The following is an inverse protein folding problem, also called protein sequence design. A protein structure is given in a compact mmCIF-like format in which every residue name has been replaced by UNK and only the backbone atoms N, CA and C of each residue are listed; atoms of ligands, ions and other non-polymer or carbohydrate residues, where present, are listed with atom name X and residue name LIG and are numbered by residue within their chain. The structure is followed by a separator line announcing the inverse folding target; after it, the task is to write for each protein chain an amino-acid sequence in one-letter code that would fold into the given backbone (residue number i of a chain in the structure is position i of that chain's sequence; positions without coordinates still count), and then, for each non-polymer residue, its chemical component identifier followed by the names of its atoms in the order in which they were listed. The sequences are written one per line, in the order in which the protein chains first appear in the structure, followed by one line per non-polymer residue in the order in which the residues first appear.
data_IF_501214121235
#
_entry.id   IF_501214121235
#
_cell.length_a   1.000
_cell.length_b   1.000
_cell.length_c   1.000
_cell.angle_alpha   90.00
_cell.angle_beta   90.00
_cell.angle_gamma   90.00
#
_symmetry.space_group_name_H-M   'P 1'
#
loop_
_entity.id
_entity.type
_entity.pdbx_description
1 polymer ?
#
# COMPACT_ATOMS: atom_id res chain seq x y z
N UNK A 1 -23.83 -65.12 -27.04
CA UNK A 1 -24.44 -65.40 -28.38
C UNK A 1 -24.72 -64.38 -29.13
N UNK A 2 -23.68 -64.23 -30.58
CA UNK A 2 -23.67 -63.13 -31.56
C UNK A 2 -22.44 -62.51 -31.56
N UNK A 3 -21.79 -62.96 -32.23
CA UNK A 3 -20.69 -62.33 -32.90
C UNK A 3 -20.68 -61.58 -34.00
N UNK A 4 -19.77 -60.50 -34.25
CA UNK A 4 -19.68 -60.00 -35.84
C UNK A 4 -18.27 -59.44 -35.49
N UNK A 5 -17.61 -59.50 -36.81
CA UNK A 5 -16.46 -59.71 -37.35
C UNK A 5 -15.66 -58.79 -38.10
N UNK A 6 -14.66 -57.73 -38.10
CA UNK A 6 -13.75 -57.69 -38.88
C UNK A 6 -14.21 -56.82 -40.22
N UNK A 7 -13.11 -55.42 -40.50
CA UNK A 7 -12.48 -55.32 -41.39
C UNK A 7 -11.50 -53.77 -41.22
N UNK A 8 -10.38 -53.65 -40.67
CA UNK A 8 -9.25 -53.73 -41.56
C UNK A 8 -9.09 -52.19 -41.87
N UNK A 9 -8.50 -51.31 -41.95
CA UNK A 9 -7.62 -50.34 -42.29
C UNK A 9 -6.54 -49.88 -41.52
N UNK A 10 -4.97 -49.84 -42.65
CA UNK A 10 -4.35 -50.06 -41.76
C UNK A 10 -3.61 -49.11 -41.67
N UNK A 11 -2.72 -48.54 -40.60
CA UNK A 11 -1.41 -47.39 -40.21
C UNK A 11 -0.62 -47.12 -41.40
N UNK A 12 -0.18 -45.47 -41.11
CA UNK A 12 0.88 -44.65 -41.53
C UNK A 12 1.58 -44.11 -40.41
N UNK A 13 2.37 -44.53 -39.81
CA UNK A 13 3.09 -43.53 -38.98
C UNK A 13 3.69 -43.15 -39.88
N UNK A 14 3.64 -41.65 -39.36
CA UNK A 14 5.39 -41.04 -39.98
C UNK A 14 5.57 -40.52 -38.30
N UNK A 15 6.80 -41.12 -38.03
CA UNK A 15 7.63 -40.63 -36.66
C UNK A 15 8.30 -39.09 -37.12
N UNK A 16 7.99 -38.18 -36.02
CA UNK A 16 9.22 -37.41 -35.83
C UNK A 16 9.23 -37.33 -33.99
N UNK A 17 11.02 -37.27 -34.02
CA UNK A 17 11.36 -37.66 -32.76
C UNK A 17 11.58 -36.80 -31.74
N UNK A 18 10.64 -36.75 -30.56
CA UNK A 18 11.01 -36.02 -29.58
C UNK A 18 12.54 -36.07 -28.88
N UNK A 19 13.21 -34.98 -28.22
CA UNK A 19 14.53 -35.07 -27.79
C UNK A 19 13.65 -34.61 -26.06
N UNK A 20 14.19 -35.49 -25.18
CA UNK A 20 13.85 -35.64 -23.66
C UNK A 20 14.16 -34.78 -22.83
N UNK A 21 13.09 -34.46 -21.87
CA UNK A 21 13.21 -33.56 -20.62
C UNK A 21 12.36 -33.19 -20.24
N UNK A 22 11.48 -34.59 -19.34
CA UNK A 22 10.74 -34.01 -17.92
C UNK A 22 10.55 -33.00 -17.20
N UNK A 23 9.16 -32.33 -16.66
CA UNK A 23 8.19 -32.96 -16.11
C UNK A 23 7.16 -32.34 -15.93
N UNK A 24 6.11 -32.66 -15.33
CA UNK A 24 4.32 -32.47 -16.50
C UNK A 24 3.53 -31.38 -15.37
N UNK A 25 3.03 -30.40 -15.95
CA UNK A 25 1.75 -29.86 -14.96
C UNK A 25 0.47 -31.20 -14.79
N UNK A 26 -0.30 -30.69 -13.78
CA UNK A 26 -1.81 -31.11 -13.15
C UNK A 26 -2.83 -31.08 -14.18
N UNK A 27 -3.69 -32.17 -13.73
CA UNK A 27 -4.68 -31.99 -14.81
C UNK A 27 -5.99 -30.98 -14.54
N UNK A 28 -6.22 -30.63 -15.77
CA UNK A 28 -7.60 -29.77 -15.92
C UNK A 28 -8.69 -30.89 -15.72
N UNK A 29 -9.63 -30.69 -14.54
CA UNK A 29 -10.67 -31.19 -14.95
C UNK A 29 -11.82 -30.48 -15.63
N UNK A 30 -12.38 -30.78 -16.94
CA UNK A 30 -13.42 -30.30 -17.61
C UNK A 30 -14.37 -30.76 -17.45
N UNK A 31 -15.19 -29.77 -16.87
CA UNK A 31 -16.94 -30.45 -16.99
C UNK A 31 -17.80 -30.32 -17.95
N UNK A 32 -18.84 -31.06 -18.79
CA UNK A 32 -19.50 -31.14 -19.63
C UNK A 32 -20.29 -30.08 -19.75
N UNK A 33 -20.01 -29.03 -21.10
CA UNK A 33 -20.97 -27.99 -21.27
C UNK A 33 -21.97 -28.87 -22.40
N UNK A 34 -23.34 -29.10 -22.15
CA UNK A 34 -24.31 -28.93 -23.40
C UNK A 34 -24.33 -28.12 -24.05
N UNK A 35 -24.21 -28.05 -25.88
CA UNK A 35 -25.37 -27.53 -26.54
C UNK A 35 -24.63 -28.34 -27.59
N UNK A 36 -25.79 -28.89 -28.20
CA UNK A 36 -25.48 -29.77 -29.91
C UNK A 36 -25.81 -28.64 -30.88
N UNK A 37 -24.37 -28.33 -31.42
CA UNK A 37 -24.29 -27.77 -33.04
C UNK A 37 -23.29 -28.18 -34.00
N UNK A 38 -23.79 -29.21 -34.87
CA UNK A 38 -22.59 -29.77 -35.51
C UNK A 38 -22.51 -28.63 -36.72
N UNK A 39 -21.09 -27.92 -37.01
CA UNK A 39 -20.71 -27.56 -38.19
C UNK A 39 -18.99 -27.52 -38.31
N UNK A 40 -19.20 -28.91 -39.13
CA UNK A 40 -17.69 -29.15 -39.49
C UNK A 40 -16.90 -28.13 -40.41
N UNK A 41 -16.29 -27.17 -40.49
CA UNK A 41 -15.71 -26.24 -41.24
C UNK A 41 -14.47 -27.35 -41.75
N UNK A 42 -13.82 -27.93 -42.66
CA UNK A 42 -12.58 -28.40 -42.89
C UNK A 42 -12.08 -27.58 -43.58
N UNK A 43 -10.83 -26.64 -43.48
CA UNK A 43 -10.07 -26.17 -44.40
C UNK A 43 -8.64 -27.09 -44.72
N UNK A 44 -8.76 -27.59 -45.83
CA UNK A 44 -7.18 -28.14 -46.64
C UNK A 44 -6.46 -27.06 -46.86
N UNK A 45 -5.32 -27.27 -46.26
CA UNK A 45 -4.13 -26.59 -47.30
C UNK A 45 -3.41 -27.16 -48.51
N UNK A 46 -4.10 -26.42 -49.63
CA UNK A 46 -3.57 -26.33 -51.23
C UNK A 46 -2.22 -25.93 -51.06
N UNK A 47 -1.18 -25.73 -51.67
CA UNK A 47 -0.13 -25.39 -51.89
C UNK A 47 -0.37 -24.67 -53.28
N UNK A 48 -0.19 -23.69 -53.73
CA UNK A 48 -0.16 -23.15 -54.98
C UNK A 48 1.16 -22.39 -55.15
N UNK A 49 1.70 -22.29 -56.12
CA UNK A 49 3.25 -21.64 -56.70
C UNK A 49 3.08 -20.33 -57.20
N UNK A 50 3.97 -19.37 -56.60
CA UNK A 50 4.44 -18.68 -58.19
C UNK A 50 3.85 -17.15 -57.84
N UNK A 51 4.86 -16.36 -57.20
CA UNK A 51 5.05 -14.53 -58.05
C UNK A 51 6.19 -14.40 -57.89
N UNK A 52 7.08 -13.59 -58.82
CA UNK A 52 8.36 -13.61 -59.33
C UNK A 52 8.46 -12.35 -58.20
N UNK A 53 9.75 -11.80 -57.10
CA UNK A 53 9.66 -10.49 -56.28
C UNK A 53 11.21 -9.92 -56.97
N UNK A 54 10.87 -8.23 -57.85
CA UNK A 54 11.44 -7.65 -58.35
C UNK A 54 12.91 -7.81 -57.33
N UNK A 55 14.11 -7.54 -57.88
CA UNK A 55 15.30 -6.58 -56.67
C UNK A 55 15.15 -5.81 -56.88
N UNK A 56 15.60 -5.06 -55.99
CA UNK A 56 15.51 -3.53 -54.85
C UNK A 56 16.82 -3.00 -55.55
N UNK A 57 16.93 -2.02 -56.35
CA UNK A 57 17.84 -0.62 -56.84
C UNK A 57 18.38 -0.08 -56.22
N UNK A 58 19.63 0.02 -55.95
CA UNK A 58 20.96 0.72 -55.32
C UNK A 58 20.29 1.79 -54.76
N UNK A 59 19.52 2.76 -54.13
CA UNK A 59 18.89 4.02 -53.54
C UNK A 59 18.56 4.33 -52.41
N UNK A 60 18.59 3.49 -51.47
CA UNK A 60 17.81 3.55 -50.16
C UNK A 60 18.93 3.50 -49.33
N UNK A 61 20.09 3.53 -49.10
CA UNK A 61 21.51 3.60 -48.67
C UNK A 61 21.85 4.74 -47.41
N UNK A 62 20.91 5.96 -47.68
CA UNK A 62 21.45 7.35 -47.14
C UNK A 62 20.11 7.79 -46.31
N UNK A 63 19.56 7.43 -46.04
CA UNK A 63 18.44 7.92 -45.04
C UNK A 63 18.18 7.02 -43.87
N UNK A 64 18.90 5.56 -43.71
CA UNK A 64 18.60 5.23 -42.51
C UNK A 64 19.67 5.74 -41.82
N UNK A 65 20.61 6.37 -42.00
CA UNK A 65 21.90 6.45 -41.21
C UNK A 65 21.92 7.61 -40.03
N UNK A 66 20.51 8.78 -40.36
CA UNK A 66 20.49 9.67 -39.38
C UNK A 66 18.97 9.40 -38.04
N UNK A 67 18.36 8.57 -38.57
CA UNK A 67 17.37 8.04 -37.49
C UNK A 67 17.84 6.94 -36.87
N UNK A 68 19.14 6.73 -36.68
CA UNK A 68 19.66 5.33 -35.14
C UNK A 68 20.62 6.07 -34.41
N UNK A 69 20.68 7.80 -34.37
CA UNK A 69 21.48 8.26 -33.52
C UNK A 69 20.28 9.52 -32.63
N UNK A 70 18.85 9.59 -32.05
CA UNK A 70 18.26 9.94 -31.72
C UNK A 70 17.59 8.82 -31.23
N UNK A 71 17.79 7.58 -30.53
CA UNK A 71 17.06 6.56 -30.42
C UNK A 71 17.53 6.41 -28.66
N UNK A 72 19.39 7.28 -28.51
CA UNK A 72 19.24 6.57 -27.56
C UNK A 72 19.70 7.89 -26.13
N UNK A 73 18.59 8.07 -25.83
CA UNK A 73 18.18 8.89 -24.63
C UNK A 73 16.94 8.76 -23.83
N UNK A 74 16.16 7.82 -23.54
CA UNK A 74 15.48 7.36 -22.39
C UNK A 74 16.23 6.48 -21.79
N UNK A 75 17.58 7.37 -20.96
CA UNK A 75 17.99 7.00 -19.74
C UNK A 75 16.67 6.67 -18.58
N UNK A 76 15.75 5.73 -18.44
CA UNK A 76 14.95 5.57 -17.40
C UNK A 76 15.53 6.15 -16.33
N UNK A 77 15.13 7.05 -15.90
CA UNK A 77 16.11 8.34 -14.89
C UNK A 77 15.65 6.88 -13.87
N UNK A 78 16.73 6.50 -13.22
CA UNK A 78 16.38 5.89 -11.81
C UNK A 78 16.28 6.80 -10.78
N UNK A 79 15.08 6.71 -10.30
CA UNK A 79 14.32 7.45 -9.23
C UNK A 79 15.36 7.28 -8.38
N UNK A 80 16.32 9.03 -7.88
CA UNK A 80 17.27 9.08 -7.01
C UNK A 80 17.24 8.49 -5.65
N UNK A 81 17.64 7.46 -5.33
CA UNK A 81 16.79 7.23 -4.26
C UNK A 81 18.14 8.15 -2.88
N UNK A 82 17.23 8.14 -1.74
CA UNK A 82 17.54 9.22 -0.93
C UNK A 82 17.64 7.97 0.65
N UNK A 83 18.78 8.02 0.87
CA UNK A 83 19.25 7.17 1.84
C UNK A 83 18.66 7.89 3.31
N UNK A 84 18.86 7.45 4.64
CA UNK A 84 17.75 7.93 5.89
C UNK A 84 19.44 7.35 6.72
N UNK A 85 19.81 8.30 7.69
CA UNK A 85 21.13 8.30 8.38
C UNK A 85 21.13 6.84 8.45
N UNK A 86 20.17 6.34 9.14
CA UNK A 86 20.31 4.68 9.53
C UNK A 86 21.10 3.61 8.50
N UNK A 87 21.21 4.45 7.08
CA UNK A 87 21.88 3.41 6.40
C UNK A 87 23.68 3.18 6.56
N UNK A 88 23.93 2.47 6.48
CA UNK A 88 25.43 1.67 6.75
C UNK A 88 25.82 1.36 8.07
N UNK A 89 24.91 1.48 9.01
CA UNK A 89 24.88 1.55 10.64
C UNK A 89 24.84 0.06 10.31
N UNK A 90 25.51 -0.71 11.81
CA UNK A 90 25.15 -2.10 12.14
C UNK A 90 23.57 -2.89 11.78
N UNK A 91 23.10 -3.47 11.07
CA UNK A 91 21.94 -3.94 10.94
C UNK A 91 21.64 -4.16 12.08
N UNK A 92 20.23 -3.93 12.31
CA UNK A 92 19.24 -4.78 13.18
C UNK A 92 19.55 -6.09 12.04
N UNK A 93 19.44 -7.18 12.80
CA UNK A 93 19.81 -8.44 11.87
C UNK A 93 18.33 -8.53 11.38
N UNK A 94 18.40 -9.17 9.61
CA UNK A 94 16.93 -9.43 9.52
C UNK A 94 16.03 -10.50 9.91
N UNK A 95 14.52 -9.53 11.13
CA UNK A 95 13.97 -10.46 11.67
C UNK A 95 12.77 -10.37 10.74
N UNK A 96 11.82 -11.80 10.46
CA UNK A 96 11.44 -12.26 9.54
C UNK A 96 10.04 -11.71 10.82
N UNK A 97 10.32 -11.55 11.83
CA UNK A 97 9.68 -11.36 13.03
C UNK A 97 8.97 -9.49 13.56
N UNK A 98 8.27 -9.42 13.44
CA UNK A 98 7.82 -7.90 14.14
C UNK A 98 8.35 -7.99 15.73
N UNK A 99 8.88 -6.27 15.30
CA UNK A 99 10.47 -5.90 16.72
C UNK A 99 9.12 -4.80 17.52
N UNK A 100 9.04 -4.46 18.26
CA UNK A 100 8.24 -3.45 19.13
C UNK A 100 9.46 -2.63 19.79
N UNK A 101 9.27 -1.20 19.50
CA UNK A 101 10.26 -0.15 19.62
C UNK A 101 9.59 0.81 20.68
N UNK A 102 10.20 1.40 22.03
CA UNK A 102 9.23 2.01 23.14
C UNK A 102 9.97 3.49 22.61
N UNK A 103 8.73 4.47 22.70
CA UNK A 103 9.12 6.24 22.38
C UNK A 103 8.48 6.37 23.99
N UNK A 104 9.38 7.26 24.50
CA UNK A 104 8.53 8.25 25.54
C UNK A 104 8.54 9.66 24.69
N UNK A 105 7.74 10.04 25.29
CA UNK A 105 6.57 10.97 24.34
C UNK A 105 6.38 12.11 25.28
N UNK A 106 5.73 13.37 24.42
CA UNK A 106 4.74 14.13 25.75
C UNK A 106 3.48 13.74 25.96
N UNK A 107 2.73 14.25 26.72
CA UNK A 107 1.90 13.63 27.01
C UNK A 107 0.36 14.34 25.90
N UNK A 108 0.66 15.14 25.54
CA UNK A 108 0.31 15.93 24.31
C UNK A 108 0.00 14.53 22.81
N UNK A 109 1.10 13.64 22.94
CA UNK A 109 1.27 12.83 21.22
C UNK A 109 0.92 11.43 22.46
N UNK A 110 0.27 11.60 23.61
CA UNK A 110 0.01 10.41 24.10
C UNK A 110 1.05 9.30 25.16
N UNK A 111 2.07 10.37 25.44
CA UNK A 111 2.69 9.84 26.69
C UNK A 111 3.52 8.61 26.14
N UNK A 112 3.83 7.63 26.56
CA UNK A 112 4.63 6.68 26.95
C UNK A 112 4.13 5.61 25.24
N UNK A 113 4.59 5.51 24.15
CA UNK A 113 4.12 4.35 23.47
C UNK A 113 4.78 3.86 22.91
N UNK A 114 4.03 2.71 21.60
CA UNK A 114 5.24 1.97 21.21
C UNK A 114 4.81 1.72 19.54
N UNK A 115 5.59 1.19 18.64
CA UNK A 115 5.25 1.08 17.75
C UNK A 115 6.10 -0.31 17.63
N UNK A 116 5.47 -1.22 15.84
CA UNK A 116 6.08 -2.29 15.52
C UNK A 116 6.69 -1.78 14.39
N UNK A 117 8.32 -2.71 14.09
CA UNK A 117 8.51 -2.71 12.56
C UNK A 117 9.01 -4.12 12.21
N UNK A 118 8.59 -4.51 10.79
CA UNK A 118 9.24 -5.99 10.48
C UNK A 118 10.23 -4.93 9.62
N UNK A 119 11.56 -6.17 8.90
CA UNK A 119 12.41 -6.25 8.24
C UNK A 119 12.16 -7.29 7.33
N UNK A 120 11.96 -6.74 5.85
CA UNK A 120 11.60 -7.89 5.32
C UNK A 120 13.18 -8.93 5.42
N UNK A 121 13.15 -10.04 4.94
CA UNK A 121 14.07 -11.00 4.28
C UNK A 121 15.05 -10.50 3.41
N UNK A 122 14.48 -9.41 2.20
CA UNK A 122 15.70 -9.20 1.68
C UNK A 122 16.43 -7.92 2.00
N UNK A 123 16.04 -7.61 3.38
CA UNK A 123 16.65 -6.07 3.90
C UNK A 123 17.94 -6.27 3.80
N UNK A 124 18.48 -4.94 3.89
CA UNK A 124 20.24 -4.64 3.78
C UNK A 124 20.40 -3.45 4.35
N UNK A 125 21.40 -3.06 5.14
CA UNK A 125 21.42 -1.75 5.75
C UNK A 125 22.22 -0.96 4.55
N UNK A 126 23.10 -1.26 3.48
CA UNK A 126 23.50 -0.90 2.69
C UNK A 126 22.78 -0.19 1.57
N UNK A 127 21.03 -0.54 1.32
CA UNK A 127 20.65 -0.61 0.51
C UNK A 127 19.04 0.04 0.56
N UNK A 128 18.95 1.38 0.50
CA UNK A 128 17.82 2.07 1.50
C UNK A 128 16.67 1.32 0.66
N UNK A 129 15.55 1.10 1.65
CA UNK A 129 14.49 0.14 1.61
C UNK A 129 13.45 0.98 1.46
N UNK A 130 12.38 0.40 0.90
CA UNK A 130 10.92 1.60 0.59
C UNK A 130 10.43 1.39 2.09
N UNK A 131 9.19 2.03 2.77
CA UNK A 131 8.79 2.46 4.12
C UNK A 131 7.39 2.62 3.89
N UNK A 132 6.59 1.49 4.77
CA UNK A 132 5.45 1.66 4.68
C UNK A 132 4.54 1.98 5.90
N UNK A 133 4.06 2.69 7.02
CA UNK A 133 3.61 3.10 7.77
C UNK A 133 2.24 2.41 7.50
N UNK A 134 1.56 1.41 8.49
CA UNK A 134 0.24 0.84 8.80
C UNK A 134 -0.49 1.18 10.07
N UNK A 135 -1.86 1.65 9.92
CA UNK A 135 -2.43 2.34 10.98
C UNK A 135 -3.44 1.10 11.13
N UNK A 136 -3.56 0.66 12.82
CA UNK A 136 -4.72 0.09 13.15
C UNK A 136 -6.37 0.65 13.33
N UNK A 137 -7.09 0.07 12.99
CA UNK A 137 -8.53 0.82 13.60
C UNK A 137 -8.69 0.63 14.87
N UNK A 138 -9.68 2.10 15.28
CA UNK A 138 -10.55 1.66 16.99
C UNK A 138 -10.37 0.41 17.90
N UNK A 139 -10.14 0.52 18.52
CA UNK A 139 -9.81 -0.42 19.74
C UNK A 139 -9.13 -1.70 19.59
N UNK A 140 -8.79 -2.09 17.64
CA UNK A 140 -7.65 -2.77 17.75
C UNK A 140 -6.41 -2.20 18.46
N UNK A 141 -5.07 -3.22 17.65
CA UNK A 141 -3.68 -3.07 18.15
C UNK A 141 -2.65 -2.85 16.75
N UNK A 142 -1.66 -2.37 16.88
CA UNK A 142 -0.50 -2.57 16.23
C UNK A 142 -0.15 -3.47 15.60
N UNK A 143 -0.41 -4.80 16.44
CA UNK A 143 0.15 -6.39 16.26
C UNK A 143 -0.99 -6.71 15.66
N UNK A 144 -1.94 -6.28 15.96
CA UNK A 144 -3.47 -6.98 15.14
C UNK A 144 -3.39 -6.09 13.59
N UNK A 145 -3.12 -4.99 13.25
CA UNK A 145 -3.18 -4.63 12.07
C UNK A 145 -2.13 -5.93 10.71
N UNK A 146 -1.12 -5.78 11.43
CA UNK A 146 -0.26 -6.50 10.34
C UNK A 146 -0.99 -7.78 10.07
N UNK A 147 -1.76 -8.63 10.70
CA UNK A 147 -2.88 -9.45 10.60
C UNK A 147 -3.97 -9.12 9.62
N UNK A 148 -4.01 -8.18 9.55
CA UNK A 148 -5.25 -7.53 8.29
C UNK A 148 -4.34 -7.42 7.16
N UNK A 149 -3.41 -6.24 6.99
CA UNK A 149 -3.36 -5.89 6.02
C UNK A 149 -1.87 -6.71 5.40
N UNK A 150 -1.47 -7.76 6.04
CA UNK A 150 -0.73 -9.28 5.60
C UNK A 150 0.65 -8.01 4.76
N UNK A 151 1.46 -7.33 4.83
CA UNK A 151 2.35 -6.46 4.37
C UNK A 151 3.04 -7.18 5.05
N UNK A 152 3.77 -7.94 5.91
CA UNK A 152 4.59 -8.88 6.43
C UNK A 152 4.96 -10.15 5.64
N UNK A 153 3.50 -10.29 5.08
CA UNK A 153 3.82 -11.94 4.61
C UNK A 153 4.62 -11.67 3.15
N UNK A 154 5.45 -12.37 2.41
CA UNK A 154 6.02 -12.44 1.06
C UNK A 154 5.22 -12.65 -0.13
N UNK A 155 3.79 -13.30 0.33
CA UNK A 155 3.05 -13.04 -1.10
C UNK A 155 2.58 -11.68 -1.29
N UNK A 156 2.19 -10.55 -0.43
CA UNK A 156 1.14 -9.49 -0.63
C UNK A 156 2.79 -8.56 -0.77
N UNK A 157 3.91 -8.82 -0.01
CA UNK A 157 5.21 -8.08 -0.46
C UNK A 157 6.35 -8.87 -0.94
N UNK A 158 6.05 -9.02 -2.28
CA UNK A 158 6.19 -10.26 -3.43
C UNK A 158 7.93 -9.73 -3.67
N UNK A 159 8.35 -8.48 -3.39
CA UNK A 159 9.99 -8.35 -3.51
C UNK A 159 10.45 -8.22 -2.22
N UNK A 160 9.62 -8.33 -1.06
CA UNK A 160 9.86 -8.40 0.69
C UNK A 160 10.95 -6.96 0.50
N UNK A 161 10.52 -5.78 -0.13
CA UNK A 161 11.26 -4.88 -0.44
C UNK A 161 11.08 -3.72 0.57
N UNK A 162 9.68 -3.93 0.70
CA UNK A 162 8.90 -3.31 1.98
C UNK A 162 9.53 -3.08 3.47
N UNK A 163 10.50 -1.99 3.75
CA UNK A 163 10.29 -2.08 5.85
C UNK A 163 8.85 -1.79 5.94
N UNK A 164 8.03 -2.06 6.83
CA UNK A 164 7.04 -1.62 7.26
C UNK A 164 6.54 -1.76 8.91
N UNK A 165 5.84 -0.28 9.18
CA UNK A 165 5.74 0.29 10.58
C UNK A 165 4.44 0.28 10.75
N UNK A 166 4.14 -0.23 11.90
CA UNK A 166 2.62 -0.40 12.72
C UNK A 166 3.21 0.61 14.20
N UNK A 167 2.17 1.65 13.85
CA UNK A 167 2.42 3.06 15.06
C UNK A 167 1.00 1.52 15.59
N UNK A 168 1.34 2.16 17.43
CA UNK A 168 -0.03 1.86 18.18
C UNK A 168 -0.28 3.08 19.07
N UNK A 169 -2.21 3.41 18.23
CA UNK A 169 -2.80 4.13 19.16
C UNK A 169 -2.87 4.36 20.79
N UNK A 170 -2.91 5.78 20.83
CA UNK A 170 -2.96 5.48 22.48
C UNK A 170 -4.57 5.40 22.94
N UNK A 171 -4.62 5.83 23.92
CA UNK A 171 -6.00 4.71 24.98
C UNK A 171 -6.70 6.30 25.24
N UNK A 172 -7.91 6.41 25.34
CA UNK A 172 -8.89 7.25 25.61
C UNK A 172 -8.99 7.37 27.19
N UNK A 173 -9.38 8.59 26.96
CA UNK A 173 -9.62 8.63 28.61
C UNK A 173 -10.35 8.04 29.30
N UNK A 174 -10.42 7.14 30.75
CA UNK A 174 -10.99 6.68 30.94
C UNK A 174 -11.35 5.12 30.65
N UNK A 175 -11.01 4.87 29.61
CA UNK A 175 -11.24 3.79 28.46
C UNK A 175 -10.40 2.84 28.07
N UNK A 176 -10.40 1.53 27.71
CA UNK A 176 -9.36 0.43 27.31
C UNK A 176 -9.19 0.98 25.81
N UNK A 177 -9.95 1.51 25.12
CA UNK A 177 -10.06 1.93 23.45
C UNK A 177 -8.74 2.51 23.16
N UNK A 178 -8.16 1.63 22.66
CA UNK A 178 -7.12 2.83 21.11
C UNK A 178 -7.68 3.46 20.46
N UNK A 179 -7.64 4.71 20.02
CA UNK A 179 -8.06 5.65 19.07
C UNK A 179 -6.93 6.35 18.62
N UNK A 180 -7.36 6.82 17.55
CA UNK A 180 -5.94 7.51 17.09
C UNK A 180 -7.23 9.28 16.77
N UNK A 181 -6.34 10.48 16.54
CA UNK A 181 -6.72 12.10 17.01
C UNK A 181 -7.98 12.31 16.05
N UNK A 182 -7.28 11.86 14.99
CA UNK A 182 -8.81 11.56 14.26
C UNK A 182 -10.28 11.46 14.61
N UNK A 183 -10.27 10.78 15.88
CA UNK A 183 -11.63 10.13 16.86
C UNK A 183 -12.48 11.77 17.13
N UNK A 184 -13.39 12.45 16.78
CA UNK A 184 -13.57 13.36 18.17
C UNK A 184 -13.60 13.37 19.82
N UNK A 185 -13.29 11.99 20.35
CA UNK A 185 -13.28 12.34 21.42
C UNK A 185 -11.57 12.57 22.00
N UNK A 186 -10.67 11.93 20.87
CA UNK A 186 -9.58 12.17 21.28
C UNK A 186 -8.71 13.29 20.58
N UNK A 187 -9.38 14.19 19.91
CA UNK A 187 -9.30 15.71 19.03
C UNK A 187 -9.94 16.63 20.41
N UNK A 188 -10.74 15.97 20.94
CA UNK A 188 -11.51 16.75 22.64
C UNK A 188 -10.20 16.38 23.54
N UNK A 189 -9.38 15.61 23.48
CA UNK A 189 -8.11 15.54 24.59
C UNK A 189 -6.96 16.49 23.63
N UNK A 190 -6.95 16.49 22.54
CA UNK A 190 -5.55 17.32 22.23
C UNK A 190 -4.72 16.49 22.03
N UNK A 191 -4.57 15.29 22.03
CA UNK A 191 -4.25 14.29 21.18
C UNK A 191 -3.49 14.53 19.81
N UNK A 192 -1.89 14.27 19.59
CA UNK A 192 -1.13 14.94 18.64
C UNK A 192 -0.42 13.23 17.95
N UNK A 193 -1.48 13.02 17.43
CA UNK A 193 -0.57 11.86 16.53
C UNK A 193 0.20 11.75 15.56
N UNK A 194 0.07 13.44 14.81
CA UNK A 194 0.72 13.51 13.66
C UNK A 194 2.39 14.05 14.20
N UNK A 195 2.53 14.74 15.77
CA UNK A 195 3.20 14.53 16.18
C UNK A 195 4.16 13.64 16.61
N UNK A 196 3.64 12.56 17.00
CA UNK A 196 3.84 11.00 16.91
C UNK A 196 4.53 10.25 16.17
N UNK A 197 3.57 10.57 14.88
CA UNK A 197 3.94 9.89 13.52
C UNK A 197 5.77 10.54 13.05
N UNK A 198 5.80 11.47 13.24
CA UNK A 198 7.13 12.52 12.75
C UNK A 198 8.21 11.72 13.68
N UNK A 199 7.81 11.42 15.35
CA UNK A 199 8.46 10.91 15.84
C UNK A 199 9.25 9.76 15.71
N UNK A 200 8.32 8.64 15.20
CA UNK A 200 8.34 7.41 14.70
C UNK A 200 9.18 7.60 13.30
N UNK A 201 9.41 8.51 12.50
CA UNK A 201 9.80 8.64 11.44
C UNK A 201 11.52 9.20 11.57
N UNK A 202 11.30 9.58 12.45
CA UNK A 202 13.19 10.28 12.85
C UNK A 202 13.63 9.10 13.49
N UNK A 203 13.15 8.40 14.57
CA UNK A 203 13.60 7.04 15.30
C UNK A 203 14.16 5.74 14.01
N UNK A 204 12.95 5.64 13.08
CA UNK A 204 13.42 5.13 12.19
C UNK A 204 14.23 5.22 11.02
N UNK A 205 14.40 6.93 10.38
CA UNK A 205 15.26 7.36 9.90
C UNK A 205 16.56 6.74 10.55
N UNK A 206 16.92 7.21 11.83
CA UNK A 206 18.39 7.03 12.49
C UNK A 206 18.08 5.59 12.83
N UNK A 207 17.85 4.17 12.34
CA UNK A 207 18.54 3.56 12.82
C UNK A 207 17.48 2.59 11.55
N UNK A 208 16.65 2.57 10.68
CA UNK A 208 16.92 1.78 9.37
C UNK A 208 17.56 2.66 8.27
N UNK A 209 17.29 1.66 7.33
CA UNK A 209 18.06 2.30 6.05
C UNK A 209 16.73 2.19 5.48
N UNK A 210 16.00 3.25 5.16
CA UNK A 210 15.33 3.22 4.30
C UNK A 210 15.52 4.42 3.49
N UNK A 211 14.87 4.40 2.69
CA UNK A 211 14.64 5.64 1.28
C UNK A 211 13.28 6.75 1.74
N UNK A 212 14.21 7.69 2.21
CA UNK A 212 13.39 8.98 1.95
C UNK A 212 12.34 9.29 0.87
N UNK A 213 12.34 8.75 -0.30
CA UNK A 213 11.75 9.41 -1.17
C UNK A 213 10.40 8.18 -1.26
N UNK A 214 10.49 7.40 -0.81
CA UNK A 214 9.26 5.97 -0.62
C UNK A 214 8.81 5.57 0.38
N UNK A 215 8.37 6.58 1.24
CA UNK A 215 7.72 6.85 2.53
C UNK A 215 6.12 6.40 2.34
N UNK A 216 5.40 5.45 2.79
CA UNK A 216 3.83 5.77 2.42
C UNK A 216 3.23 5.45 3.61
N UNK A 217 1.86 5.73 3.32
CA UNK A 217 0.97 5.82 4.76
C UNK A 217 -0.16 4.85 4.09
N UNK A 218 -0.44 3.56 5.31
CA UNK A 218 -1.81 3.16 4.62
C UNK A 218 -2.94 2.87 6.14
N UNK A 219 -3.99 2.02 5.88
CA UNK A 219 -4.44 2.24 7.64
C UNK A 219 -5.75 1.94 6.85
N UNK A 220 -6.49 0.65 8.36
CA UNK A 220 -8.26 0.62 8.09
C UNK A 220 -8.55 1.23 9.14
N UNK A 221 -10.11 1.71 8.92
CA UNK A 221 -10.88 2.23 9.51
C UNK A 221 -10.59 3.67 10.21
N UNK A 222 -10.13 3.87 11.65
CA UNK A 222 -9.92 4.92 12.15
C UNK A 222 -8.01 4.86 11.38
N UNK A 223 -7.48 3.87 11.23
CA UNK A 223 -6.13 4.05 10.33
C UNK A 223 -6.36 4.83 9.03
N UNK A 224 -7.16 4.42 8.44
CA UNK A 224 -7.39 5.03 6.99
C UNK A 224 -7.88 6.50 6.81
N UNK A 225 -8.75 6.58 8.22
CA UNK A 225 -8.70 8.12 8.95
C UNK A 225 -7.67 8.97 9.25
N UNK A 226 -6.54 8.28 9.97
CA UNK A 226 -4.88 8.85 9.86
C UNK A 226 -4.64 8.82 8.72
N UNK A 227 -4.19 7.52 7.89
CA UNK A 227 -3.79 7.99 6.63
C UNK A 227 -4.39 9.11 6.05
N UNK A 228 -5.64 9.49 5.67
CA UNK A 228 -6.00 10.85 5.68
C UNK A 228 -5.80 12.22 5.67
N UNK A 229 -5.48 12.31 7.47
CA UNK A 229 -4.77 13.16 8.18
C UNK A 229 -3.45 13.55 7.40
N UNK A 230 -2.66 12.71 7.53
CA UNK A 230 -1.21 12.76 6.84
C UNK A 230 -1.21 13.13 5.40
N UNK A 231 -2.17 12.91 4.88
CA UNK A 231 -2.55 13.05 3.25
C UNK A 231 -2.80 15.04 3.77
N UNK A 232 -3.36 15.20 4.19
CA UNK A 232 -4.16 16.58 4.79
C UNK A 232 -3.35 17.19 5.17
N UNK A 233 -2.26 17.30 5.56
CA UNK A 233 -1.51 17.91 7.02
C UNK A 233 -0.36 18.34 6.37
N UNK A 234 0.35 19.74 6.05
CA UNK A 234 1.44 20.59 5.31
C UNK A 234 2.81 20.10 5.99
N UNK A 235 2.86 19.37 7.46
CA UNK A 235 3.43 18.88 7.88
C UNK A 235 4.05 17.55 7.67
N UNK A 236 3.30 16.86 7.02
CA UNK A 236 3.69 15.48 6.96
C UNK A 236 2.88 15.05 5.43
N UNK A 237 2.69 16.01 4.27
CA UNK A 237 1.97 15.78 3.11
C UNK A 237 3.49 15.48 2.31
N UNK A 238 4.77 16.63 2.53
CA UNK A 238 6.00 16.34 1.97
C UNK A 238 6.78 15.22 2.39
N UNK A 239 6.43 14.45 3.58
CA UNK A 239 7.07 13.01 3.70
C UNK A 239 6.56 11.85 3.33
N UNK A 240 5.36 11.67 2.90
CA UNK A 240 4.88 10.53 2.02
C UNK A 240 4.79 10.75 0.57
N UNK A 241 5.13 9.76 -0.02
CA UNK A 241 4.96 9.64 -1.50
C UNK A 241 3.58 9.59 -2.05
N UNK A 242 2.77 8.35 -1.45
CA UNK A 242 1.47 8.14 -1.73
C UNK A 242 0.87 7.35 -0.39
N UNK A 243 -0.52 7.44 -0.77
CA UNK A 243 -1.24 6.79 0.50
C UNK A 243 -2.69 6.01 -0.07
N UNK A 244 -2.64 4.92 0.86
CA UNK A 244 -3.81 3.96 0.64
C UNK A 244 -5.19 3.77 1.65
N UNK A 245 -5.91 4.68 2.00
CA UNK A 245 -6.57 4.37 3.31
C UNK A 245 -7.66 3.55 3.27
N UNK A 246 -7.92 2.31 3.74
CA UNK A 246 -9.07 1.01 3.92
C UNK A 246 -10.06 1.79 4.32
N UNK A 247 -11.55 1.15 4.22
CA UNK A 247 -12.37 1.63 4.77
C UNK A 247 -12.31 2.54 6.02
N UNK A 248 -11.81 3.89 5.30
CA UNK A 248 -11.49 4.93 5.89
C UNK A 248 -12.14 6.04 6.77
N UNK A 249 -12.04 5.98 8.16
CA UNK A 249 -13.34 7.19 8.99
C UNK A 249 -12.63 8.48 9.09
N UNK A 250 -13.54 9.10 8.21
CA UNK A 250 -12.65 10.58 7.80
C UNK A 250 -13.86 11.65 8.42
N UNK A 251 -13.62 11.82 9.68
CA UNK A 251 -14.33 12.50 10.69
C UNK A 251 -14.13 14.05 10.34
N UNK A 252 -15.31 14.82 10.27
CA UNK A 252 -14.75 16.37 10.43
C UNK A 252 -16.03 17.35 11.56
N UNK A 253 -15.24 18.20 11.78
CA UNK A 253 -16.74 18.93 12.50
C UNK A 253 -17.72 19.61 11.81
N UNK A 254 -19.31 19.30 12.44
CA UNK A 254 -19.91 20.08 11.90
C UNK A 254 -19.39 21.74 11.34
N UNK A 255 -19.82 21.79 9.82
CA UNK A 255 -19.52 23.31 8.89
C UNK A 255 -20.08 24.28 9.94
N UNK A 256 -21.34 23.96 10.37
CA UNK A 256 -22.25 24.75 10.87
C UNK A 256 -22.65 24.46 12.63
N UNK A 257 -22.00 24.95 13.51
CA UNK A 257 -21.75 23.60 15.28
C UNK A 257 -24.10 24.14 15.55
N UNK A 258 -23.87 25.21 15.36
CA UNK A 258 -25.22 25.77 15.44
C UNK A 258 -26.48 24.93 14.81
N UNK A 259 -26.71 24.58 13.77
CA UNK A 259 -27.85 23.30 12.92
C UNK A 259 -27.65 22.07 13.39
N UNK A 260 -25.66 21.85 13.66
CA UNK A 260 -25.44 20.08 13.97
C UNK A 260 -25.69 19.31 12.66
N UNK A 261 -25.96 20.05 11.27
CA UNK A 261 -26.39 19.76 10.14
C UNK A 261 -24.85 19.03 9.59
N UNK A 262 -24.78 17.45 9.17
CA UNK A 262 -24.35 16.48 8.36
C UNK A 262 -24.81 16.88 7.04
N UNK A 263 -23.80 17.15 5.94
CA UNK A 263 -24.19 17.36 4.73
C UNK A 263 -23.01 16.66 3.75
N UNK A 264 -22.93 15.35 4.28
CA UNK A 264 -21.61 14.12 3.55
C UNK A 264 -21.79 14.47 2.10
N UNK A 265 -21.92 15.12 1.19
CA UNK A 265 -22.05 15.41 -0.08
C UNK A 265 -21.89 16.72 -0.56
N UNK A 266 -22.03 17.57 0.33
CA UNK A 266 -21.50 19.10 -0.09
C UNK A 266 -20.94 19.89 1.18
N UNK A 267 -20.54 19.42 2.07
CA UNK A 267 -19.86 20.17 3.00
C UNK A 267 -18.10 20.18 2.72
N UNK A 268 -17.51 21.20 3.01
CA UNK A 268 -16.35 21.65 2.73
C UNK A 268 -15.29 20.97 3.97
N UNK A 269 -14.24 19.88 3.46
CA UNK A 269 -13.85 18.79 3.68
C UNK A 269 -12.38 19.93 4.23
N UNK A 270 -11.95 20.27 5.46
CA UNK A 270 -10.98 20.18 5.87
C UNK A 270 -9.72 19.53 5.66
N UNK A 271 -8.86 20.17 4.79
CA UNK A 271 -7.66 19.46 4.59
C UNK A 271 -6.54 20.68 3.24
N UNK A 272 -5.39 20.64 4.28
CA UNK A 272 -4.15 21.50 3.81
C UNK A 272 -3.06 20.79 3.74
N UNK A 273 -2.76 19.94 1.96
CA UNK A 273 -1.59 18.85 2.14
C UNK A 273 -0.44 19.86 2.06
N UNK A 274 -0.48 20.97 2.11
CA UNK A 274 1.29 22.11 1.68
C UNK A 274 1.66 21.73 0.59
N UNK A 275 1.36 20.67 -0.45
CA UNK A 275 1.60 20.49 -1.50
C UNK A 275 0.55 19.64 -2.70
N UNK A 276 0.70 19.85 -4.04
CA UNK A 276 -0.25 18.69 -5.03
C UNK A 276 0.59 17.92 -5.43
N UNK A 277 -0.37 17.23 -6.32
CA UNK A 277 -0.20 15.78 -6.54
C UNK A 277 0.34 14.87 -5.97
N UNK A 278 -0.85 14.66 -4.71
CA UNK A 278 -1.12 13.51 -3.94
C UNK A 278 -1.71 12.14 -4.42
N UNK A 279 -0.42 11.13 -4.52
CA UNK A 279 -1.05 9.88 -5.09
C UNK A 279 -2.11 9.23 -3.81
N UNK A 280 -3.11 8.92 -4.23
CA UNK A 280 -4.23 8.17 -3.15
C UNK A 280 -5.00 6.91 -3.55
N UNK A 281 -4.72 5.93 -3.12
CA UNK A 281 -5.57 4.67 -3.80
C UNK A 281 -6.84 4.07 -2.62
N UNK A 282 -8.14 4.49 -2.57
CA UNK A 282 -8.68 4.34 -1.68
C UNK A 282 -9.74 3.31 -1.37
N UNK A 283 -10.16 2.36 -0.16
CA UNK A 283 -11.05 0.99 -0.82
C UNK A 283 -12.04 1.35 0.15
N UNK A 284 -13.03 1.15 -0.08
CA UNK A 284 -14.24 1.03 0.46
C UNK A 284 -15.21 0.13 0.19
N UNK A 285 -16.28 -0.32 0.87
CA UNK A 285 -17.33 -1.55 1.58
C UNK A 285 -18.93 -0.84 1.08
N UNK A 286 -19.79 -1.14 -0.17
CA UNK A 286 -21.07 -0.30 0.15
C UNK A 286 -21.82 -1.16 1.10
N UNK A 287 -21.68 -1.77 2.02
CA UNK A 287 -22.37 -2.32 3.47
C UNK A 287 -21.71 -2.15 4.49
N UNK A 288 -20.94 -0.97 4.37
CA UNK A 288 -20.23 -0.81 5.41
C UNK A 288 -20.89 0.43 6.22
N UNK A 289 -21.48 -0.39 7.25
CA UNK A 289 -22.28 -0.08 8.36
C UNK A 289 -21.64 0.62 9.66
N UNK A 290 -20.39 0.67 9.53
CA UNK A 290 -19.77 1.33 10.43
C UNK A 290 -18.89 2.62 10.22
N UNK A 291 -18.75 2.82 9.16
CA UNK A 291 -18.36 4.12 8.24
C UNK A 291 -19.33 3.71 6.78
N UNK A 292 -20.58 4.44 6.99
CA UNK A 292 -21.19 4.20 5.91
C UNK A 292 -20.65 5.04 4.74
N UNK A 293 -20.80 3.99 3.65
CA UNK A 293 -20.34 4.61 2.39
C UNK A 293 -21.19 5.63 1.67
N UNK A 294 -22.33 6.12 2.07
CA UNK A 294 -22.93 7.41 1.95
C UNK A 294 -22.47 8.30 2.48
N UNK A 295 -21.86 8.30 3.77
CA UNK A 295 -21.60 9.48 4.68
C UNK A 295 -22.64 9.15 5.67
N UNK A 296 -22.78 10.43 6.76
CA UNK A 296 -23.49 10.54 7.43
C UNK A 296 -22.89 11.39 9.12
N UNK A 297 -24.23 11.28 9.62
CA UNK A 297 -23.30 11.92 11.51
C UNK A 297 -23.16 10.57 11.87
N UNK A 298 -22.16 11.03 12.39
CA UNK A 298 -21.12 9.93 13.52
C UNK A 298 -20.51 10.16 14.73
N UNK A 299 -20.54 9.81 15.93
CA UNK A 299 -19.96 10.71 17.16
C UNK A 299 -19.82 11.67 17.57
N UNK A 300 -20.94 12.28 17.08
CA UNK A 300 -20.86 14.06 16.69
C UNK A 300 -19.99 14.97 15.87
N UNK A 301 -19.86 14.06 15.15
CA UNK A 301 -19.11 14.47 14.07
C UNK A 301 -19.61 14.42 12.84
N UNK A 302 -19.38 14.24 11.81
CA UNK A 302 -19.90 14.24 10.03
C UNK A 302 -18.84 13.85 9.94
N UNK A 303 -18.96 12.41 8.64
CA UNK A 303 -18.19 11.55 7.36
C UNK A 303 -18.97 12.09 6.09
N UNK A 304 -17.71 11.85 5.24
CA UNK A 304 -18.23 12.22 3.90
C UNK A 304 -18.82 11.01 3.38
N UNK A 305 -19.93 11.36 2.41
CA UNK A 305 -19.79 10.31 1.27
C UNK A 305 -18.52 9.73 0.18
N UNK A 306 -18.22 8.36 0.49
CA UNK A 306 -16.96 8.54 -0.18
C UNK A 306 -16.27 8.71 -1.64
N UNK A 307 -17.47 8.53 -2.31
CA UNK A 307 -17.27 9.03 -3.53
C UNK A 307 -17.08 10.70 -3.54
N UNK A 308 -17.66 11.39 -3.16
CA UNK A 308 -17.72 12.89 -2.56
C UNK A 308 -15.86 12.92 -2.27
N UNK A 309 -15.90 12.42 -1.19
CA UNK A 309 -14.47 12.26 -0.35
C UNK A 309 -13.67 12.27 -1.33
N UNK A 310 -13.39 11.17 -2.55
CA UNK A 310 -12.40 10.92 -3.59
C UNK A 310 -12.36 11.92 -4.87
N UNK A 311 -13.38 12.62 -4.91
CA UNK A 311 -13.36 13.82 -5.56
C UNK A 311 -13.16 15.26 -5.43
N UNK A 312 -12.98 15.47 -4.02
CA UNK A 312 -12.62 16.88 -3.33
C UNK A 312 -11.20 16.59 -3.59
N UNK A 313 -10.26 15.26 -3.35
CA UNK A 313 -8.84 14.83 -3.43
C UNK A 313 -8.47 15.22 -5.15
N UNK A 314 -9.41 14.81 -5.84
CA UNK A 314 -9.00 14.88 -7.68
C UNK A 314 -9.28 16.57 -7.71
N UNK A 315 -9.79 17.28 -7.14
CA UNK A 315 -10.22 18.56 -7.43
C UNK A 315 -9.61 19.62 -6.55
N UNK A 316 -8.82 18.49 -5.22
CA UNK A 316 -7.58 19.82 -5.17
C UNK A 316 -5.77 19.81 -5.33
N UNK A 317 -6.14 18.25 -6.19
CA UNK A 317 -4.99 18.16 -7.27
C UNK A 317 -5.20 18.50 -8.89
N UNK A 318 -6.42 19.49 -8.96
CA UNK A 318 -6.41 19.83 -10.40
C UNK A 318 -6.75 18.53 -11.98
N UNK A 319 -7.17 17.68 -11.16
CA UNK A 319 -7.64 16.88 -11.88
C UNK A 319 -9.48 17.15 -13.07
N UNK A 320 -9.22 16.19 -14.14
CA UNK A 320 -10.46 16.19 -14.59
C UNK A 320 -11.74 15.65 -13.77
N UNK A 321 -12.48 16.04 -13.51
CA UNK A 321 -14.10 15.65 -12.90
C UNK A 321 -15.17 15.36 -14.05
N UNK A 322 -15.92 14.39 -13.70
CA UNK A 322 -17.04 14.42 -14.79
C UNK A 322 -17.74 14.98 -13.86
N UNK A 323 -18.31 16.37 -14.50
CA UNK A 323 -19.30 17.52 -13.68
C UNK A 323 -20.43 16.54 -12.96
N UNK A 324 -20.74 16.71 -11.82
CA UNK A 324 -21.19 16.32 -10.86
C UNK A 324 -22.15 17.56 -10.51
N UNK A 325 -23.16 17.42 -11.37
CA UNK A 325 -24.35 18.16 -11.63
C UNK A 325 -25.50 17.69 -10.48
N UNK A 326 -25.75 18.06 -9.50
CA UNK A 326 -26.59 17.94 -8.26
C UNK A 326 -27.44 16.55 -8.13
N UNK A 327 -26.74 15.47 -7.24
CA UNK A 327 -27.71 14.00 -7.27
C UNK A 327 -27.76 13.91 -6.30
N UNK A 328 -29.02 13.29 -5.33
CA UNK A 328 -29.71 13.20 -4.72
C UNK A 328 -29.82 11.80 -4.05
N UNK A 329 -29.05 11.04 -4.51
CA UNK A 329 -29.33 9.36 -4.04
C UNK A 329 -28.22 8.50 -4.40
N UNK A 330 -28.22 7.83 -4.53
CA UNK A 330 -26.56 6.37 -4.08
C UNK A 330 -26.80 5.53 -5.93
N UNK A 331 -28.42 5.43 -6.14
CA UNK A 331 -28.46 4.99 -7.44
C UNK A 331 -28.06 5.61 -8.66
N UNK A 332 -27.10 6.87 -8.67
CA UNK A 332 -26.83 7.46 -9.90
C UNK A 332 -25.19 6.94 -10.00
N UNK A 333 -24.25 6.61 -9.20
CA UNK A 333 -23.16 6.29 -8.83
C UNK A 333 -23.00 5.80 -10.58
N UNK A 334 -23.88 4.86 -11.09
CA UNK A 334 -22.97 3.55 -12.55
C UNK A 334 -22.89 5.30 -13.48
N UNK A 335 -23.27 6.74 -13.37
CA UNK A 335 -21.87 6.96 -14.58
C UNK A 335 -21.49 8.57 -14.14
N UNK A 336 -21.33 8.68 -13.22
CA UNK A 336 -20.44 9.82 -12.94
C UNK A 336 -18.97 9.52 -11.50
N UNK A 337 -18.41 8.95 -11.79
CA UNK A 337 -16.46 8.77 -11.17
C UNK A 337 -16.03 8.35 -11.86
N UNK A 338 -14.70 9.13 -11.95
CA UNK A 338 -13.78 8.75 -12.69
C UNK A 338 -13.32 9.32 -14.11
N UNK A 339 -12.41 9.57 -14.60
CA UNK A 339 -12.17 9.20 -16.16
C UNK A 339 -12.65 7.52 -16.66
N UNK A 340 -12.17 6.66 -15.98
CA UNK A 340 -11.87 5.28 -15.95
C UNK A 340 -12.20 4.31 -14.85
N UNK A 341 -13.46 3.61 -15.41
CA UNK A 341 -13.97 2.27 -14.39
C UNK A 341 -13.28 0.96 -14.68
N UNK A 342 -12.24 0.57 -13.95
CA UNK A 342 -12.17 -0.97 -14.49
C UNK A 342 -12.81 -1.82 -13.53
N UNK A 343 -13.16 -2.93 -13.57
CA UNK A 343 -14.29 -4.25 -12.56
C UNK A 343 -12.83 -5.21 -12.69
N UNK A 344 -12.98 -5.14 -11.04
CA UNK A 344 -11.65 -6.14 -10.29
C UNK A 344 -12.70 -7.35 -9.96
N UNK A 345 -13.67 -7.63 -10.66
CA UNK A 345 -14.21 -8.96 -10.18
C UNK A 345 -15.48 -8.90 -9.18
N UNK A 346 -16.38 -9.59 -9.67
CA UNK A 346 -17.81 -9.09 -9.01
C UNK A 346 -18.35 -8.29 -9.26
N UNK A 347 -18.61 -7.54 -8.01
CA UNK A 347 -19.47 -6.56 -7.92
C UNK A 347 -18.33 -5.25 -7.54
N UNK A 348 -17.28 -5.26 -8.18
CA UNK A 348 -16.56 -4.13 -6.77
C UNK A 348 -16.14 -3.76 -9.03
N UNK A 349 -15.51 -2.70 -8.29
CA UNK A 349 -14.94 -1.33 -9.32
C UNK A 349 -14.15 -0.28 -8.91
N UNK A 350 -13.02 -0.19 -9.79
CA UNK A 350 -12.04 1.07 -9.59
C UNK A 350 -12.38 2.50 -10.66
N UNK A 351 -12.60 3.56 -9.55
CA UNK A 351 -12.58 4.58 -10.35
C UNK A 351 -11.60 5.35 -10.38
N UNK A 352 -10.72 5.83 -11.18
CA UNK A 352 -9.16 6.53 -11.38
C UNK A 352 -9.62 8.13 -11.95
N UNK A 353 -9.26 9.20 -11.52
CA UNK A 353 -9.04 10.53 -11.79
C UNK A 353 -7.53 10.67 -12.23
N UNK A 354 -7.66 11.70 -12.95
CA UNK A 354 -6.88 12.78 -13.89
C UNK A 354 -6.29 11.69 -15.30
N UNK A 355 -5.29 12.56 -16.17
CA UNK A 355 -5.47 12.09 -17.70
C UNK A 355 -3.78 12.25 -18.10
N UNK A 356 -3.47 11.74 -18.73
CA UNK A 356 -1.90 11.53 -19.30
C UNK A 356 -1.47 11.40 -18.12
N UNK A 357 -0.54 12.58 -17.44
CA UNK A 357 0.98 11.85 -16.43
C UNK A 357 0.16 11.77 -15.47
N UNK A 358 -1.10 12.35 -15.08
CA UNK A 358 -1.50 12.00 -14.14
C UNK A 358 -2.66 11.28 -13.54
N UNK A 359 -2.84 10.20 -14.70
CA UNK A 359 -3.52 9.60 -14.63
C UNK A 359 -3.84 7.93 -13.38
N UNK A 360 -4.81 8.21 -12.95
CA UNK A 360 -4.14 7.34 -11.57
C UNK A 360 -3.55 7.89 -10.61
N UNK A 361 -3.55 9.25 -10.65
CA UNK A 361 -3.22 9.76 -9.28
C UNK A 361 -4.14 9.77 -7.80
N UNK A 362 -5.28 10.17 -8.45
CA UNK A 362 -6.33 9.67 -7.13
C UNK A 362 -7.23 8.44 -7.75
N UNK A 363 -7.57 7.51 -7.03
CA UNK A 363 -8.28 6.61 -7.36
C UNK A 363 -8.70 5.74 -5.38
N UNK A 364 -10.02 5.59 -6.46
CA UNK A 364 -11.24 4.51 -5.40
C UNK A 364 -11.71 3.76 -5.72
N UNK A 365 -11.97 2.73 -4.93
CA UNK A 365 -12.16 1.20 -4.97
C UNK A 365 -13.12 0.78 -4.21
N UNK A 366 -14.61 0.67 -5.11
CA UNK A 366 -15.70 0.39 -4.45
C UNK A 366 -15.78 -0.97 -4.23
N UNK A 367 -15.53 -1.39 -3.02
CA UNK A 367 -15.38 -3.02 -3.34
C UNK A 367 -16.71 -3.57 -3.16
N UNK A 368 -17.84 -3.28 -3.59
CA UNK A 368 -18.77 -3.89 -3.65
C UNK A 368 -20.49 -3.70 -2.82
N UNK A 369 -21.64 -3.44 -3.59
CA UNK A 369 -22.47 -3.38 -2.58
C UNK A 369 -22.91 -4.02 -1.10
N UNK A 370 -22.42 -5.82 -1.50
CA UNK A 370 -22.42 -6.59 -0.42
C UNK A 370 -21.04 -6.67 0.50
N UNK A 371 -20.14 -5.72 0.34
CA UNK A 371 -18.50 -5.53 0.71
C UNK A 371 -18.86 -4.46 2.69
N UNK A 372 -18.51 -5.16 3.67
CA UNK A 372 -19.10 -4.34 4.98
C UNK A 372 -17.56 -4.23 5.50
N UNK A 373 -17.63 -3.22 6.87
CA UNK A 373 -16.57 -2.83 6.87
C UNK A 373 -15.22 -3.89 7.39
N UNK A 374 -14.48 -4.10 6.10
CA UNK A 374 -13.84 -5.04 5.76
C UNK A 374 -12.32 -4.73 5.37
N UNK A 375 -10.84 -5.14 5.23
CA UNK A 375 -10.18 -5.05 4.58
C UNK A 375 -10.61 -5.68 3.34
N UNK A 376 -10.39 -5.36 2.24
CA UNK A 376 -10.52 -6.49 0.85
C UNK A 376 -9.96 -7.20 0.66
N UNK A 377 -9.88 -8.53 0.72
CA UNK A 377 -8.91 -9.75 0.53
C UNK A 377 -9.94 -11.18 -0.33
N UNK A 378 -9.35 -11.75 -0.91
CA UNK A 378 -9.86 -13.10 -2.04
C UNK A 378 -10.24 -14.21 -1.29
N UNK A 379 -9.35 -14.12 0.11
CA UNK A 379 -9.74 -14.81 0.99
C UNK A 379 -10.76 -14.70 2.11
N UNK A 380 -11.15 -15.67 2.39
CA UNK A 380 -11.89 -15.65 3.82
C UNK A 380 -11.92 -14.90 5.15
N UNK A 381 -11.96 -13.99 5.82
CA UNK A 381 -11.70 -13.43 7.08
C UNK A 381 -12.77 -13.37 8.13
N UNK A 382 -12.39 -13.17 9.26
CA UNK A 382 -13.19 -13.07 10.56
C UNK A 382 -13.38 -11.56 10.68
N UNK A 383 -14.59 -10.88 10.36
CA UNK A 383 -14.41 -9.41 10.33
C UNK A 383 -13.56 -9.20 12.19
N UNK A 384 -12.87 -8.05 12.16
CA UNK A 384 -13.00 -7.13 13.03
C UNK A 384 -13.93 -5.93 13.90
N UNK A 385 -14.88 -6.51 14.37
CA UNK A 385 -15.55 -5.99 15.05
C UNK A 385 -16.45 -6.58 16.15
N UNK A 386 -16.25 -5.74 17.44
CA UNK A 386 -16.63 -6.40 18.49
C UNK A 386 -18.23 -7.22 18.50
N UNK A 387 -18.12 -8.43 18.40
CA UNK A 387 -19.46 -9.11 18.12
C UNK A 387 -20.87 -9.08 17.34
N UNK A 388 -20.60 -8.02 16.35
CA UNK A 388 -21.65 -7.92 15.19
C UNK A 388 -21.27 -8.51 14.13
N UNK A 389 -21.36 -9.45 13.84
CA UNK A 389 -20.87 -9.97 12.19
C UNK A 389 -21.27 -8.69 10.84
N UNK A 390 -19.93 -7.90 10.94
CA UNK A 390 -20.28 -7.19 9.55
C UNK A 390 -19.98 -7.69 8.59
N UNK A 391 -20.81 -7.94 7.26
CA UNK A 391 -20.70 -7.86 6.18
C UNK A 391 -19.86 -9.69 5.44
N UNK A 392 -20.32 -10.49 4.83
CA UNK A 392 -19.23 -11.70 5.14
C UNK A 392 -18.47 -11.48 3.29
N UNK A 393 -18.41 -10.08 2.77
CA UNK A 393 -17.93 -10.43 1.42
C UNK A 393 -16.34 -10.69 1.29
N UNK A 394 -16.42 -11.72 1.01
CA UNK A 394 -14.55 -11.96 -0.08
C UNK A 394 -14.90 -11.43 -1.14
N UNK A 395 -13.84 -10.76 -1.46
CA UNK A 395 -13.62 -10.06 -2.55
C UNK A 395 -13.10 -10.46 -3.74
N UNK A 396 -12.94 -10.52 -4.46
CA UNK A 396 -12.65 -11.19 -6.12
C UNK A 396 -10.98 -10.66 -6.37
N UNK A 397 -10.64 -9.64 -5.39
CA UNK A 397 -9.31 -8.84 -5.49
C UNK A 397 -8.81 -9.10 -4.14
N UNK A 398 -7.02 -8.41 -3.98
CA UNK A 398 -6.28 -8.18 -2.61
C UNK A 398 -6.05 -6.91 -2.49
N UNK A 399 -6.64 -6.07 -1.76
CA UNK A 399 -6.47 -4.83 -1.40
C UNK A 399 -5.07 -4.12 -0.88
N UNK A 400 -4.07 -5.56 -0.70
CA UNK A 400 -3.18 -5.68 0.20
C UNK A 400 -2.00 -5.63 -1.74
N UNK A 401 -1.87 -6.39 -2.41
CA UNK A 401 -1.26 -6.38 -3.35
C UNK A 401 -1.75 -5.35 -4.28
N UNK A 402 -2.58 -4.60 -4.77
CA UNK A 402 -2.85 -2.96 -5.50
C UNK A 402 -2.83 -2.38 -4.30
N UNK A 403 -2.27 -2.21 -3.49
CA UNK A 403 -1.56 -1.54 -2.15
C UNK A 403 -0.06 -0.99 -2.65
N UNK A 404 -0.08 -2.67 -2.52
CA UNK A 404 1.93 -2.56 -2.70
C UNK A 404 2.72 -2.05 -4.07
N UNK A 405 1.99 -2.34 -5.48
CA UNK A 405 1.72 -2.07 -6.47
C UNK A 405 1.28 -0.76 -7.26
N UNK A 406 0.51 0.10 -6.16
CA UNK A 406 0.51 1.19 -6.26
C UNK A 406 1.65 2.24 -5.53
N UNK A 407 1.97 1.77 -4.22
CA UNK A 407 2.99 2.69 -4.10
C UNK A 407 3.73 2.44 -4.67
N UNK A 408 4.74 1.16 -5.34
CA UNK A 408 5.94 0.96 -6.03
C UNK A 408 5.92 1.84 -7.37
N UNK A 409 5.25 2.69 -7.86
CA UNK A 409 4.76 3.96 -9.06
C UNK A 409 5.21 5.15 -8.51
N UNK A 410 5.19 5.38 -7.31
CA UNK A 410 5.16 6.86 -6.32
C UNK A 410 6.43 6.89 -6.12
N UNK A 411 7.01 8.07 -6.26
CA UNK A 411 8.55 8.57 -5.49
C UNK A 411 7.86 10.45 -4.94
N UNK A 412 8.67 10.64 -3.99
CA UNK A 412 8.53 12.00 -3.74
C UNK A 412 9.73 12.52 -4.33
N UNK A 413 9.32 14.24 -5.36
CA UNK A 413 10.15 14.74 -5.93
C UNK A 413 11.15 15.63 -5.39
N UNK A 414 12.63 15.26 -5.95
CA UNK A 414 13.78 15.49 -4.99
C UNK A 414 13.59 16.79 -3.98
N UNK A 415 12.77 18.36 -5.02
CA UNK A 415 12.55 19.39 -4.38
C UNK A 415 12.04 18.99 -2.94
N UNK A 416 11.16 18.25 -2.59
CA UNK A 416 10.70 17.79 -1.20
C UNK A 416 11.54 17.04 0.11
N UNK A 417 12.43 16.37 -1.21
CA UNK A 417 13.61 15.28 -0.08
C UNK A 417 14.40 16.10 0.87
N UNK A 418 14.31 15.75 2.15
CA UNK A 418 15.37 16.17 2.57
C UNK A 418 17.17 16.45 2.72
N UNK A 419 18.09 17.33 2.69
CA UNK A 419 19.36 17.44 1.81
C UNK A 419 20.00 16.03 2.64
N UNK A 420 20.77 15.87 1.73
CA UNK A 420 21.17 14.45 1.21
C UNK A 420 22.43 14.71 2.49
N UNK A 421 22.75 13.80 3.39
CA UNK A 421 23.73 13.79 4.38
C UNK A 421 25.13 14.01 3.87
N UNK A 422 25.73 15.39 3.98
CA UNK A 422 26.92 15.48 3.93
C UNK A 422 27.81 14.18 4.44
N UNK A 423 28.78 13.56 3.69
CA UNK A 423 29.96 12.69 4.51
C UNK A 423 30.38 13.47 5.19
N UNK A 424 30.13 13.34 6.64
CA UNK A 424 31.22 14.13 7.82
C UNK A 424 32.58 13.06 7.24
N UNK A 425 33.98 14.19 7.30
CA UNK A 425 34.78 13.92 7.09
C UNK A 425 35.38 12.92 8.28
N UNK A 426 35.61 11.69 8.47
CA UNK A 426 35.88 10.80 9.22
C UNK A 426 36.69 10.73 10.46
N UNK A 427 35.71 9.72 11.17
CA UNK A 427 36.99 9.23 12.67
C UNK A 427 37.00 9.90 13.73
N UNK A 428 36.09 10.23 14.53
CA UNK A 428 36.46 9.96 16.34
C UNK A 428 35.48 8.36 16.65
N UNK A 429 36.40 7.24 16.71
CA UNK A 429 35.82 6.36 17.79
C UNK A 429 35.30 6.78 19.27
N UNK A 430 34.38 6.62 19.45
CA UNK A 430 33.25 6.85 20.23
C UNK A 430 33.89 5.00 21.08
N UNK A 431 34.77 5.34 21.91
CA UNK A 431 34.73 4.18 22.87
C UNK A 431 33.21 3.67 23.44
N UNK A 432 32.88 2.72 23.12
CA UNK A 432 32.14 1.97 24.27
C UNK A 432 32.98 1.48 25.01
N UNK A 433 32.87 1.88 26.12
CA UNK A 433 33.45 1.46 27.50
C UNK A 433 32.32 0.43 27.82
N UNK A 434 32.65 -0.69 27.15
CA UNK A 434 32.05 -2.15 27.57
C UNK A 434 32.71 -2.23 28.90
N UNK A 435 32.12 -2.61 29.94
CA UNK A 435 32.29 -2.83 31.40
C UNK A 435 32.10 -4.71 31.10
N UNK A 436 33.45 -5.38 30.65
CA UNK A 436 33.52 -6.26 30.70
C UNK A 436 34.29 -7.24 32.17
N UNK A 437 33.16 -7.15 33.10
CA UNK A 437 33.45 -8.42 34.42
C UNK A 437 33.76 -9.44 33.86
N UNK A 438 35.06 -9.71 34.27
CA UNK A 438 35.67 -10.88 33.80
C UNK A 438 36.50 -11.58 35.32
N UNK A 439 35.35 -12.51 35.87
CA UNK A 439 35.94 -13.31 37.04
C UNK A 439 37.46 -13.89 36.89
N UNK A 440 38.42 -13.09 37.29
CA UNK A 440 40.04 -13.47 37.29
C UNK A 440 40.41 -12.00 38.05
N UNK A 441 40.53 -12.21 39.34
CA UNK A 441 41.31 -11.09 39.88
C UNK A 441 41.08 -10.96 41.27
N UNK A 442 40.85 -11.85 42.21
CA UNK A 442 40.68 -12.21 44.04
C UNK A 442 42.10 -12.63 44.19
N UNK A 443 43.40 -11.72 43.92
CA UNK A 443 44.14 -11.99 44.73
C UNK A 443 45.22 -10.61 44.63
N UNK A 444 45.70 -9.92 45.84
CA UNK A 444 46.28 -8.55 46.26
C UNK A 444 45.80 -7.50 46.08
N UNK A 445 44.67 -7.86 47.22
CA UNK A 445 44.13 -6.32 48.08
C UNK A 445 44.34 -6.45 49.44
N UNK A 446 45.32 -7.38 50.17
CA UNK A 446 45.37 -7.55 51.71
C UNK A 446 46.84 -7.53 51.90
N UNK A 447 47.26 -5.97 51.58
CA UNK A 447 48.41 -5.49 51.78
C UNK A 447 48.91 -4.04 51.60
N UNK A 448 48.07 -2.99 51.96
CA UNK A 448 48.23 -1.90 52.13
C UNK A 448 47.70 -0.50 52.10
N UNK A 449 46.87 -1.11 53.48
CA UNK A 449 46.37 -0.13 54.35
C UNK A 449 46.53 -0.12 55.80
N UNK A 450 47.66 -0.21 56.12
CA UNK A 450 48.31 -0.43 57.49
C UNK A 450 49.46 0.76 58.01
N UNK A 451 49.02 1.60 57.30
CA UNK A 451 50.39 3.17 57.42
C UNK A 451 49.53 4.30 57.59
N UNK A 452 49.17 4.83 58.65
CA UNK A 452 48.82 5.98 58.78
C UNK A 452 47.49 6.27 58.96
N UNK A 453 46.44 6.57 60.03
CA UNK A 453 46.48 7.34 60.84
C UNK A 453 45.99 6.15 62.11
N UNK A 454 46.37 6.62 63.46
CA UNK A 454 46.01 6.82 65.44
C UNK A 454 44.35 6.78 65.17
#
# INVERSE_FOLDING_TARGET
MRTASHTAGTTQRCCCFFAAGSLPLPPFVARPSDDNNDDIIIMECCPSRGSVWPRPSVSSLLVGLVALAASSMFGTAVAASSPSHGCGSAAPAALSTMTEVNLTLSTAMGGDRHYFYWLPPSYNASLPSPLVLSFHGSGSSAALQASVDYFTIPDFNPKSSYVVVYPEATFEDGTTQRMWQIAPEMAAQGIDDVGYVLAILDDVRSHICIDNARIYASGMSQGGGMTNLLACSPDTAAIFAAYAPVAGAYYYPYPNPATNSCRPTTDKLPCDPGRADIPILAFHGGDDIVIDYEGGDRRGACTPDIPYWAEQWALRDGLDTLDMGTYTSASAIEGSLGSVIEKLGGSAERYTYGSGTTAGLVQLVFAGKNVGHVWPADFFRISQSSGQAVGTGTTQFNASSLIMDFFGRYTLPDRLLPPSPTPSPTNAAMRVVGHQYSILGFLSLAIALLSHVL
#
